data_IF_430801380134
#
_entry.id   IF_430801380134
#
_cell.length_a   1.000
_cell.length_b   1.000
_cell.length_c   1.000
_cell.angle_alpha   90.00
_cell.angle_beta   90.00
_cell.angle_gamma   90.00
#
_symmetry.space_group_name_H-M   'P 1'
#
loop_
_entity.id
_entity.type
_entity.pdbx_description
1 polymer ?
#
# COMPACT_ATOMS: atom_id res chain seq x y z
N UNK A 1 -4.08 -7.83 3.88
CA UNK A 1 -3.79 -9.51 3.53
C UNK A 1 -2.72 -9.73 3.14
N UNK A 2 -2.87 -10.93 3.17
CA UNK A 2 -1.19 -12.03 2.22
C UNK A 2 -2.07 -12.22 0.78
N UNK A 3 -1.03 -11.83 -0.48
CA UNK A 3 -1.95 -12.53 -1.37
C UNK A 3 -1.24 -14.07 -1.65
N UNK A 4 -2.55 -14.65 -1.69
CA UNK A 4 -2.38 -16.00 -1.22
C UNK A 4 -2.18 -16.90 -2.61
N UNK A 5 -2.14 -16.50 -3.72
CA UNK A 5 -2.17 -16.39 -5.42
C UNK A 5 -0.60 -16.43 -5.51
N UNK A 6 0.22 -15.65 -4.98
CA UNK A 6 2.20 -15.57 -4.72
C UNK A 6 2.12 -15.17 -5.88
N UNK A 7 1.47 -14.43 -6.55
CA UNK A 7 1.22 -13.17 -7.88
C UNK A 7 2.14 -12.00 -7.54
N UNK A 8 2.14 -11.32 -6.32
CA UNK A 8 2.77 -10.20 -6.46
C UNK A 8 4.59 -10.28 -6.11
N UNK A 9 5.20 -9.66 -6.92
CA UNK A 9 6.68 -9.87 -6.49
C UNK A 9 6.69 -9.37 -5.06
N UNK A 10 8.17 -9.41 -4.65
CA UNK A 10 8.61 -8.81 -3.61
C UNK A 10 8.53 -7.47 -3.67
N UNK A 11 8.53 -6.98 -2.15
CA UNK A 11 8.57 -5.39 -2.06
C UNK A 11 7.13 -4.73 -3.10
N UNK A 12 6.49 -5.41 -3.30
CA UNK A 12 5.04 -4.99 -4.58
C UNK A 12 3.54 -5.25 -3.34
N UNK A 13 2.65 -4.30 -3.43
CA UNK A 13 1.13 -4.53 -3.13
C UNK A 13 0.50 -4.52 -3.95
N UNK A 14 -0.61 -5.11 -3.62
CA UNK A 14 -1.99 -4.99 -4.87
C UNK A 14 -2.95 -3.50 -3.63
N UNK A 15 -3.31 -2.89 -4.27
CA UNK A 15 -4.63 -2.07 -3.38
C UNK A 15 -5.62 -1.63 -4.67
N UNK A 16 -6.84 -2.10 -4.11
CA UNK A 16 -7.63 -1.25 -4.88
C UNK A 16 -9.01 -0.73 -3.74
N UNK A 17 -9.19 0.30 -4.01
CA UNK A 17 -9.92 1.18 -2.92
C UNK A 17 -11.31 1.61 -3.82
N UNK A 18 -12.28 1.54 -3.21
CA UNK A 18 -13.50 2.56 -3.87
C UNK A 18 -13.55 3.79 -4.41
N UNK A 19 -14.23 4.03 -5.17
CA UNK A 19 -14.00 5.71 -5.66
C UNK A 19 -14.94 6.32 -5.22
N UNK A 20 -14.84 6.69 -3.90
CA UNK A 20 -15.76 8.12 -3.50
C UNK A 20 -16.10 9.20 -4.47
N UNK A 21 -17.68 9.43 -5.02
CA UNK A 21 -17.40 10.09 -6.53
C UNK A 21 -18.53 9.22 -7.33
N UNK A 22 -18.89 8.29 -7.41
CA UNK A 22 -20.04 8.56 -7.85
C UNK A 22 -21.30 8.53 -7.11
N UNK A 23 -21.26 9.84 -6.53
CA UNK A 23 -22.84 10.52 -6.48
C UNK A 23 -23.51 9.76 -7.75
N UNK A 24 -24.52 9.38 -7.24
CA UNK A 24 -26.21 9.52 -7.97
C UNK A 24 -26.18 9.86 -9.25
N UNK A 25 -25.43 9.10 -9.58
CA UNK A 25 -25.53 9.00 -11.24
C UNK A 25 -27.37 8.19 -11.18
N UNK A 26 -28.73 8.77 -10.63
CA UNK A 26 -29.62 8.18 -11.19
C UNK A 26 -29.63 8.02 -12.47
N UNK A 27 -29.24 6.88 -12.80
CA UNK A 27 -29.85 5.99 -14.05
C UNK A 27 -31.33 5.55 -13.50
N UNK A 28 -32.45 6.09 -14.43
CA UNK A 28 -33.86 5.12 -14.18
C UNK A 28 -34.00 3.86 -13.84
N UNK A 29 -33.20 3.06 -13.84
CA UNK A 29 -32.61 1.78 -13.32
C UNK A 29 -31.98 1.17 -12.30
N UNK A 30 -32.06 1.96 -11.02
CA UNK A 30 -32.04 0.93 -9.90
C UNK A 30 -30.61 0.05 -9.58
N UNK A 31 -29.35 0.29 -9.86
CA UNK A 31 -28.41 -0.56 -9.77
C UNK A 31 -27.25 0.67 -9.54
N UNK A 32 -27.11 0.58 -8.60
CA UNK A 32 -25.56 1.44 -7.97
C UNK A 32 -24.36 0.79 -8.49
N UNK A 33 -23.66 0.39 -9.24
CA UNK A 33 -22.73 0.04 -9.36
C UNK A 33 -21.62 0.41 -8.57
N UNK A 34 -20.92 0.65 -7.34
CA UNK A 34 -19.82 0.78 -6.59
C UNK A 34 -18.53 0.14 -8.04
N UNK A 35 -17.84 1.73 -8.45
CA UNK A 35 -16.95 1.61 -8.99
C UNK A 35 -15.43 1.07 -7.63
N UNK A 36 -15.00 0.31 -8.67
CA UNK A 36 -13.43 0.42 -7.49
C UNK A 36 -12.18 0.65 -8.41
N UNK A 37 -11.08 1.48 -7.93
CA UNK A 37 -9.95 1.57 -8.83
C UNK A 37 -8.88 0.89 -7.96
N UNK A 38 -7.98 0.49 -9.02
CA UNK A 38 -6.58 -0.31 -8.57
C UNK A 38 -6.00 0.87 -8.46
N UNK A 39 -5.00 1.18 -7.59
CA UNK A 39 -4.09 2.17 -7.43
C UNK A 39 -2.67 1.54 -8.01
N UNK A 40 -1.87 2.15 -9.49
CA UNK A 40 -0.55 1.54 -9.25
C UNK A 40 0.55 2.95 -9.36
N UNK A 41 1.91 1.92 -9.04
CA UNK A 41 2.72 3.32 -9.06
C UNK A 41 3.18 3.01 -7.32
N UNK A 42 3.99 4.30 -6.81
CA UNK A 42 4.79 3.93 -5.64
C UNK A 42 3.28 4.53 -4.33
N UNK A 43 3.69 4.08 -2.77
CA UNK A 43 2.90 3.92 -2.21
C UNK A 43 3.16 4.18 -0.96
N UNK A 44 3.00 5.07 0.22
CA UNK A 44 3.55 5.06 1.25
C UNK A 44 2.39 3.97 2.34
N UNK A 45 3.06 3.17 3.20
CA UNK A 45 2.28 2.31 4.21
C UNK A 45 2.94 2.75 5.52
N UNK A 46 2.27 2.98 6.24
CA UNK A 46 2.23 3.21 7.63
C UNK A 46 1.42 2.17 8.98
N UNK A 47 2.30 1.33 9.69
CA UNK A 47 1.18 0.53 10.29
C UNK A 47 0.59 1.90 11.38
N UNK A 48 -0.69 1.42 12.04
CA UNK A 48 -0.86 2.37 13.12
C UNK A 48 -1.06 1.27 14.45
N UNK A 49 -0.87 1.96 15.67
CA UNK A 49 -0.01 3.12 15.95
C UNK A 49 1.35 2.83 15.20
N UNK A 50 1.80 4.16 14.82
CA UNK A 50 3.18 4.01 14.43
C UNK A 50 4.12 4.11 15.60
N UNK A 51 5.51 3.14 15.99
CA UNK A 51 5.99 2.95 17.21
C UNK A 51 7.52 3.34 16.80
N UNK A 52 8.04 2.45 15.61
CA UNK A 52 9.12 2.48 15.10
C UNK A 52 9.46 3.07 13.75
N UNK A 53 10.52 3.87 13.41
CA UNK A 53 10.52 4.49 12.31
C UNK A 53 10.28 2.88 10.98
N UNK A 54 10.50 1.87 11.49
CA UNK A 54 10.24 0.88 10.13
C UNK A 54 8.68 0.22 10.18
N UNK A 55 8.20 1.25 11.13
CA UNK A 55 6.34 0.65 10.67
C UNK A 55 6.03 1.75 9.91
N UNK A 56 6.92 2.29 8.85
CA UNK A 56 6.69 3.42 7.71
C UNK A 56 7.40 2.92 6.45
N UNK A 57 6.80 2.61 5.64
CA UNK A 57 7.52 1.55 4.19
C UNK A 57 6.74 2.43 3.12
N UNK A 58 7.49 2.32 1.78
CA UNK A 58 7.56 2.65 1.06
C UNK A 58 7.54 0.97 0.01
N UNK A 59 6.17 1.09 -0.79
CA UNK A 59 5.97 -0.26 -1.86
C UNK A 59 5.63 0.31 -3.02
N UNK A 60 5.63 -0.51 -4.02
CA UNK A 60 5.33 -0.03 -5.13
C UNK A 60 3.57 -1.12 -5.60
N UNK A 61 2.99 0.03 -5.77
CA UNK A 61 1.66 -1.03 -5.84
C UNK A 61 1.38 -1.36 -7.47
N UNK A 62 1.20 -2.61 -7.43
CA UNK A 62 1.03 -3.46 -9.19
C UNK A 62 0.02 -3.76 -9.32
N UNK A 63 -0.87 -3.93 -10.47
CA UNK A 63 -2.30 -4.13 -11.06
C UNK A 63 -2.07 -5.67 -11.55
N UNK A 64 -2.98 -6.35 -10.66
CA UNK A 64 -2.38 -7.85 -10.77
C UNK A 64 -4.31 -8.24 -11.18
N UNK A 65 -4.50 -9.01 -12.67
CA UNK A 65 -5.82 -8.98 -13.08
C UNK A 65 -6.16 -10.55 -12.23
N UNK A 66 -5.41 -11.57 -11.87
CA UNK A 66 -5.87 -12.63 -10.90
C UNK A 66 -6.12 -12.05 -9.62
N UNK A 67 -6.06 -11.01 -9.06
CA UNK A 67 -6.12 -10.45 -7.63
C UNK A 67 -7.16 -9.18 -8.09
N UNK A 68 -7.92 -8.98 -9.35
CA UNK A 68 -8.88 -7.81 -9.04
C UNK A 68 -10.58 -8.24 -8.93
N UNK A 69 -10.67 -9.66 -8.33
CA UNK A 69 -11.62 -9.97 -7.22
C UNK A 69 -11.57 -9.74 -6.22
N UNK A 70 -10.88 -9.04 -5.60
CA UNK A 70 -10.28 -8.35 -4.24
C UNK A 70 -11.38 -7.18 -4.11
N UNK A 71 -11.81 -6.15 -3.30
CA UNK A 71 -12.53 -5.31 -3.29
C UNK A 71 -12.23 -4.83 -1.92
N UNK A 72 -11.84 -3.29 -2.13
CA UNK A 72 -11.36 -2.49 -0.83
C UNK A 72 -10.54 -3.31 -0.11
N UNK A 73 -8.68 -3.61 -0.68
CA UNK A 73 -8.40 -4.42 -0.03
C UNK A 73 -6.90 -3.50 -0.32
N UNK A 74 -6.06 -3.87 0.90
CA UNK A 74 -4.47 -4.09 0.86
C UNK A 74 -3.76 -5.32 0.55
N UNK A 75 -3.72 -6.09 -0.12
CA UNK A 75 -2.54 -7.28 -0.08
C UNK A 75 -1.00 -7.01 -0.34
N UNK A 76 -0.43 -7.56 0.40
CA UNK A 76 1.17 -7.84 0.46
C UNK A 76 1.36 -8.97 0.23
N UNK A 77 2.67 -8.38 -0.68
CA UNK A 77 3.44 -10.00 -1.17
C UNK A 77 3.95 -10.78 0.14
N UNK A 78 3.61 -12.09 -0.65
CA UNK A 78 4.45 -13.42 0.98
C UNK A 78 5.77 -13.60 0.17
N UNK A 79 6.37 -13.31 -1.35
CA UNK A 79 7.72 -12.95 -1.69
C UNK A 79 8.61 -12.56 -1.09
N UNK A 80 9.79 -12.90 -0.67
CA UNK A 80 10.97 -12.80 0.55
C UNK A 80 11.55 -13.51 1.23
N UNK A 81 12.18 -12.97 2.62
CA UNK A 81 12.74 -13.63 3.57
C UNK A 81 11.60 -13.74 4.85
N UNK A 82 10.92 -12.78 5.14
CA UNK A 82 10.20 -12.80 5.69
C UNK A 82 8.87 -11.46 4.97
N UNK A 83 7.06 -11.95 5.33
CA UNK A 83 6.16 -11.47 4.72
C UNK A 83 6.57 -9.81 4.86
N UNK A 84 6.24 -9.15 4.22
CA UNK A 84 6.26 -7.70 4.58
C UNK A 84 5.35 -7.24 5.80
N UNK A 85 4.56 -7.60 5.92
CA UNK A 85 3.85 -6.87 7.50
C UNK A 85 4.87 -7.40 8.61
N UNK A 86 5.78 -8.39 8.65
CA UNK A 86 6.16 -8.97 9.79
C UNK A 86 7.07 -8.09 9.96
N UNK A 87 8.27 -7.14 8.72
CA UNK A 87 8.86 -6.15 8.75
C UNK A 87 8.20 -4.74 9.49
N UNK A 88 7.68 -5.03 9.48
CA UNK A 88 6.33 -3.49 9.99
C UNK A 88 5.89 -3.89 11.77
N UNK A 89 7.10 -4.35 12.02
CA UNK A 89 6.75 -4.33 14.05
C UNK A 89 5.87 -5.49 14.37
N UNK A 90 6.10 -6.89 13.43
CA UNK A 90 5.55 -7.89 13.67
C UNK A 90 4.16 -8.18 13.17
N UNK A 91 3.66 -7.22 12.57
CA UNK A 91 2.40 -7.46 12.30
C UNK A 91 1.61 -8.87 11.52
N UNK A 92 0.72 -9.48 12.05
CA UNK A 92 0.28 -10.31 12.05
C UNK A 92 -1.65 -10.55 11.51
N UNK A 93 -1.68 -9.17 10.81
CA UNK A 93 -2.92 -8.86 10.19
C UNK A 93 -4.19 -9.46 10.77
N UNK A 94 -4.27 -9.63 11.97
CA UNK A 94 -5.56 -9.58 12.42
C UNK A 94 -6.30 -8.79 13.04
N UNK A 95 -6.22 -7.56 13.31
CA UNK A 95 -6.95 -6.04 12.93
C UNK A 95 -6.14 -4.89 13.37
N UNK A 96 -4.68 -5.33 12.23
CA UNK A 96 -3.77 -4.09 12.30
C UNK A 96 -4.25 -2.99 11.05
N UNK A 97 -4.16 -1.54 11.71
CA UNK A 97 -4.33 -0.56 10.74
C UNK A 97 -3.42 0.20 9.87
N UNK A 98 -3.13 0.29 8.90
CA UNK A 98 -2.66 0.76 7.97
C UNK A 98 -2.92 1.75 7.23
N UNK A 99 -2.28 3.34 7.31
CA UNK A 99 -2.29 4.34 6.62
C UNK A 99 -1.81 4.28 5.14
N UNK A 100 -2.46 4.11 3.82
CA UNK A 100 -1.62 4.46 2.71
C UNK A 100 -1.88 5.48 2.32
N UNK A 101 -0.84 6.18 1.31
CA UNK A 101 -0.79 7.39 0.59
C UNK A 101 -0.28 7.31 -0.67
N UNK A 102 -0.84 7.75 -1.37
CA UNK A 102 0.16 7.54 -2.97
C UNK A 102 0.17 9.11 -3.79
N UNK A 103 0.35 10.04 -2.56
CA UNK A 103 0.63 11.15 -2.47
C UNK A 103 2.42 11.22 -2.78
N UNK A 104 2.59 11.75 -3.83
CA UNK A 104 4.32 11.88 -4.06
C UNK A 104 5.02 12.93 -3.02
N UNK A 105 4.29 14.24 -2.53
CA UNK A 105 4.76 15.06 -1.98
C UNK A 105 5.06 14.76 -0.23
N UNK A 106 4.73 13.45 -0.02
CA UNK A 106 4.68 12.32 1.43
C UNK A 106 6.39 11.12 1.47
N UNK A 107 6.59 11.17 0.25
CA UNK A 107 7.22 10.38 -0.14
C UNK A 107 9.29 10.30 0.66
N UNK A 108 9.85 9.66 0.50
CA UNK A 108 10.95 9.32 1.14
C UNK A 108 12.13 9.96 -0.20
N UNK A 109 12.77 10.72 0.06
CA UNK A 109 13.41 11.48 -0.69
C UNK A 109 15.11 10.50 -1.65
N UNK A 110 14.93 9.50 -0.89
CA UNK A 110 15.83 8.49 -1.23
C UNK A 110 15.43 6.96 -1.78
N UNK A 111 14.36 6.83 -2.26
CA UNK A 111 13.19 5.85 -2.50
C UNK A 111 13.35 5.47 -4.25
N UNK A 112 14.33 4.10 -4.12
CA UNK A 112 14.91 3.10 -5.30
C UNK A 112 14.35 2.66 -5.61
N UNK A 113 12.83 2.50 -5.76
CA UNK A 113 11.76 1.87 -5.89
C UNK A 113 12.02 0.17 -5.38
N UNK A 114 11.40 -0.50 -5.56
CA UNK A 114 10.87 -2.22 -5.03
C UNK A 114 12.73 -3.02 -4.86
N UNK A 115 13.19 -2.84 -6.31
CA UNK A 115 14.63 -3.24 -6.14
C UNK A 115 15.84 -2.89 -5.70
N UNK A 116 15.62 -1.72 -4.86
CA UNK A 116 16.56 -0.67 -3.82
C UNK A 116 16.39 -1.25 -2.52
N UNK A 117 17.59 -0.85 -1.75
CA UNK A 117 17.46 -1.12 -0.10
C UNK A 117 16.22 -0.62 0.53
N UNK A 118 16.02 -1.25 1.31
CA UNK A 118 14.44 -0.76 2.49
C UNK A 118 14.78 0.20 2.92
N UNK A 119 14.17 1.11 2.46
CA UNK A 119 14.25 2.56 2.51
C UNK A 119 13.33 3.15 4.18
N UNK A 120 13.51 3.16 5.13
CA UNK A 120 12.96 3.70 6.44
C UNK A 120 13.06 5.08 6.65
N UNK A 121 12.50 5.66 7.33
CA UNK A 121 12.56 7.10 8.23
C UNK A 121 13.87 7.55 8.62
N UNK A 122 14.21 6.08 9.42
CA UNK A 122 15.71 6.54 10.14
C UNK A 122 16.91 6.18 9.31
N UNK A 123 16.79 5.48 8.07
CA UNK A 123 18.09 5.81 6.82
C UNK A 123 17.62 7.01 6.07
N UNK A 124 16.37 7.93 6.10
CA UNK A 124 16.40 9.05 5.49
C UNK A 124 16.86 10.60 6.39
N UNK A 125 17.09 10.12 7.53
CA UNK A 125 17.33 11.51 8.34
C UNK A 125 17.57 12.86 7.88
N UNK A 126 16.30 13.10 7.44
CA UNK A 126 16.37 15.02 6.99
C UNK A 126 17.37 15.23 6.36
N UNK A 127 17.61 15.26 5.43
CA UNK A 127 18.42 16.66 4.06
C UNK A 127 17.93 17.53 3.35
N UNK A 128 16.28 17.82 5.00
CA UNK A 128 15.46 18.82 4.05
C UNK A 128 14.73 20.04 5.12
N UNK A 129 15.62 20.21 6.43
CA UNK A 129 15.34 21.25 7.47
C UNK A 129 16.81 22.02 7.64
N UNK A 130 17.44 22.58 6.64
CA UNK A 130 17.80 24.25 6.99
C UNK A 130 16.77 25.25 6.29
N UNK A 131 15.95 26.33 7.41
CA UNK A 131 16.42 27.48 6.81
C UNK A 131 17.71 28.46 7.09
#
# INVERSE_FOLDING_TARGET
GIDETVSLPEHCVFLQVREEGCCFAENIQGKSLASFKVITGPVLIAKHPVVHPGDIRMFLAVNIPSLSSHKNVLLFSQKGERPEPNKMAGSDLDGDQFAITWDSSLFFSKWNGPTGPDVTPSHCVMSSLNE
#
